data_IF_386713130910
#
_entry.id   IF_386713130910
#
_cell.length_a   1.000
_cell.length_b   1.000
_cell.length_c   1.000
_cell.angle_alpha   90.00
_cell.angle_beta   90.00
_cell.angle_gamma   90.00
#
_symmetry.space_group_name_H-M   'P 1'
#
loop_
_entity.id
_entity.type
_entity.pdbx_description
1 polymer ?
#
# COMPACT_ATOMS: atom_id res chain seq x y z
N UNK A 1 -10.80 -2.19 -8.91
CA UNK A 1 -11.61 -2.09 -9.55
C UNK A 1 -12.97 -2.04 -9.26
N UNK A 2 -13.93 -1.44 -10.41
CA UNK A 2 -15.37 -1.18 -10.51
C UNK A 2 -15.79 -1.64 -9.15
N UNK A 3 -15.37 -3.08 -9.12
CA UNK A 3 -15.98 -4.30 -7.95
C UNK A 3 -15.74 -4.12 -6.44
N UNK A 4 -14.63 -2.95 -6.09
CA UNK A 4 -13.55 -3.10 -5.42
C UNK A 4 -12.98 -4.28 -4.85
N UNK A 5 -12.87 -5.39 -5.39
CA UNK A 5 -12.32 -6.91 -5.88
C UNK A 5 -10.79 -6.76 -5.99
N UNK A 6 -10.19 -5.51 -6.65
CA UNK A 6 -8.86 -5.41 -6.87
C UNK A 6 -8.03 -4.52 -6.87
N UNK A 7 -7.09 -3.97 -6.06
CA UNK A 7 -6.17 -2.70 -6.00
C UNK A 7 -4.80 -3.34 -6.75
N UNK A 8 -4.09 -1.87 -7.59
CA UNK A 8 -2.88 -1.76 -7.75
C UNK A 8 -2.40 -0.38 -6.73
N UNK A 9 -1.62 -0.39 -6.15
CA UNK A 9 -1.09 0.99 -5.29
C UNK A 9 0.47 1.09 -6.07
N UNK A 10 0.65 2.21 -6.36
CA UNK A 10 2.43 2.83 -6.71
C UNK A 10 2.97 3.78 -5.65
N UNK A 11 4.04 3.24 -4.81
CA UNK A 11 4.36 4.75 -3.85
C UNK A 11 6.11 5.35 -4.47
N UNK A 12 5.94 6.31 -4.93
CA UNK A 12 7.35 7.01 -5.61
C UNK A 12 7.69 7.93 -4.60
N UNK A 13 8.88 7.84 -4.26
CA UNK A 13 9.99 8.43 -3.69
C UNK A 13 10.81 9.32 -4.90
N UNK A 14 10.63 10.82 -4.44
CA UNK A 14 11.17 11.31 -5.86
C UNK A 14 12.78 11.64 -5.06
N UNK A 15 13.25 12.19 -3.98
CA UNK A 15 14.26 12.51 -3.53
C UNK A 15 14.51 11.71 -2.00
N UNK A 16 15.69 10.59 -2.04
CA UNK A 16 16.14 10.08 -0.94
C UNK A 16 17.23 11.12 0.28
N UNK A 17 16.93 10.88 1.36
CA UNK A 17 17.28 11.50 2.32
C UNK A 17 18.42 10.72 3.21
N UNK A 18 19.29 11.02 3.87
CA UNK A 18 20.28 10.34 4.63
C UNK A 18 19.65 10.02 5.76
N UNK A 19 18.81 10.29 6.46
CA UNK A 19 17.66 10.10 7.76
C UNK A 19 16.39 10.65 7.32
N UNK A 20 15.89 9.23 6.84
CA UNK A 20 14.21 10.26 6.50
C UNK A 20 13.17 9.63 7.40
N UNK A 21 12.09 10.49 7.57
CA UNK A 21 11.41 10.34 8.36
C UNK A 21 10.46 8.95 7.68
N UNK A 22 10.13 8.50 8.78
CA UNK A 22 9.17 7.57 8.11
C UNK A 22 7.74 7.65 7.87
N UNK A 23 7.32 7.31 6.63
CA UNK A 23 6.33 7.73 5.71
C UNK A 23 4.97 6.27 5.64
N UNK A 24 3.39 6.71 5.68
CA UNK A 24 2.57 5.51 5.44
C UNK A 24 1.97 5.52 4.07
N UNK A 25 1.67 4.68 3.62
CA UNK A 25 0.59 4.66 2.65
C UNK A 25 -0.71 4.48 3.11
N UNK A 26 -1.60 5.36 3.03
CA UNK A 26 -3.30 4.98 3.35
C UNK A 26 -4.10 4.82 1.92
N UNK A 27 -4.80 3.85 2.08
CA UNK A 27 -5.31 3.26 0.76
C UNK A 27 -6.74 4.32 0.94
N UNK A 28 -7.41 4.11 -0.31
CA UNK A 28 -8.74 4.66 -0.71
C UNK A 28 -9.46 4.15 -2.07
N UNK A 29 -11.14 3.76 -1.47
CA UNK A 29 -11.68 3.19 -2.27
C UNK A 29 -11.81 1.85 -2.14
N UNK A 30 -11.34 0.95 -0.88
CA UNK A 30 -12.13 -0.22 -1.27
C UNK A 30 -13.01 -0.05 -0.21
N UNK A 31 -13.48 -1.86 -0.12
CA UNK A 31 -14.91 -2.12 0.38
C UNK A 31 -14.53 -2.33 2.01
N UNK A 32 -15.08 -1.52 2.86
CA UNK A 32 -14.42 -1.79 4.48
C UNK A 32 -14.49 -3.20 5.08
N UNK A 33 -15.94 -3.84 4.87
CA UNK A 33 -16.42 -5.30 5.71
C UNK A 33 -15.48 -5.82 4.07
N UNK A 34 -14.68 -6.53 3.49
CA UNK A 34 -14.03 -7.08 2.56
C UNK A 34 -12.61 -6.99 3.17
N UNK A 35 -11.81 -8.58 3.00
CA UNK A 35 -10.54 -8.80 3.32
C UNK A 35 -10.12 -8.42 2.15
N UNK A 36 -8.63 -8.23 2.05
CA UNK A 36 -7.56 -8.07 1.03
C UNK A 36 -6.72 -8.93 1.26
N UNK A 37 -6.21 -9.23 0.55
CA UNK A 37 -4.58 -10.40 0.52
C UNK A 37 -3.44 -9.76 -0.42
N UNK A 38 -2.93 -9.40 0.50
CA UNK A 38 -2.01 -8.85 -0.95
C UNK A 38 -1.20 -9.81 -1.41
N UNK A 39 -1.07 -9.65 -2.83
CA UNK A 39 -0.38 -11.02 -3.67
C UNK A 39 0.85 -11.15 -3.51
N UNK A 40 2.02 -10.62 -3.71
CA UNK A 40 2.75 -10.90 -2.88
C UNK A 40 3.61 -11.52 -1.70
N UNK A 41 2.75 -11.31 -0.57
CA UNK A 41 3.20 -11.38 0.56
C UNK A 41 2.38 -12.47 1.05
N UNK A 42 1.35 -13.05 0.71
CA UNK A 42 -0.04 -13.66 0.83
C UNK A 42 -0.42 -13.06 2.31
N UNK A 43 -0.35 -11.69 2.87
CA UNK A 43 -1.08 -11.25 3.48
C UNK A 43 -2.09 -10.76 3.95
N UNK A 44 -3.09 -11.03 4.97
CA UNK A 44 -4.05 -10.62 4.56
C UNK A 44 -4.33 -9.26 5.41
N UNK A 45 -5.54 -8.34 4.86
CA UNK A 45 -5.37 -7.14 5.54
C UNK A 45 -7.33 -6.58 5.46
N UNK A 46 -8.04 -6.34 6.10
CA UNK A 46 -8.75 -5.37 6.72
C UNK A 46 -8.77 -4.32 5.35
N UNK A 47 -9.91 -4.19 4.73
CA UNK A 47 -10.39 -2.81 3.86
C UNK A 47 -10.30 -1.90 4.52
N UNK A 48 -10.81 -1.66 5.82
CA UNK A 48 -11.39 -0.27 6.36
C UNK A 48 -9.47 -0.44 6.92
N UNK A 49 -8.46 -1.26 7.88
CA UNK A 49 -7.63 -1.26 8.13
C UNK A 49 -5.78 -0.66 7.04
N UNK A 50 -6.63 -1.06 5.98
CA UNK A 50 -5.63 -0.39 4.85
C UNK A 50 -5.91 1.25 4.46
N UNK A 51 -7.34 1.25 4.61
CA UNK A 51 -7.52 3.17 4.47
C UNK A 51 -7.40 3.88 5.62
N UNK A 52 -7.92 3.23 6.94
CA UNK A 52 -7.42 4.13 8.02
C UNK A 52 -6.13 4.11 8.91
N UNK A 53 -5.42 3.13 8.89
CA UNK A 53 -4.31 3.02 9.25
C UNK A 53 -2.92 2.46 8.20
N UNK A 54 -3.46 1.97 7.01
CA UNK A 54 -2.31 2.45 6.05
C UNK A 54 -1.48 1.23 6.50
N UNK A 55 0.14 1.43 5.99
CA UNK A 55 1.29 0.30 6.10
C UNK A 55 2.35 1.30 5.93
N UNK A 56 3.14 1.13 6.23
CA UNK A 56 4.71 1.87 6.63
C UNK A 56 4.96 1.75 5.05
N UNK A 57 5.73 2.67 4.47
CA UNK A 57 6.77 2.88 3.30
C UNK A 57 8.14 1.97 3.36
N UNK A 58 8.69 1.55 2.82
CA UNK A 58 10.19 0.87 2.75
C UNK A 58 11.35 2.29 2.73
N UNK A 59 12.26 1.81 3.74
CA UNK A 59 12.96 3.23 3.77
C UNK A 59 14.01 3.30 2.26
N UNK A 60 14.04 3.26 1.52
CA UNK A 60 14.86 3.68 0.46
C UNK A 60 15.95 4.51 0.47
N UNK A 61 16.85 4.19 -0.29
CA UNK A 61 18.09 5.11 -0.19
C UNK A 61 19.01 5.57 -1.39
N UNK A 62 17.57 5.32 -2.61
CA UNK A 62 18.12 5.73 -4.43
C UNK A 62 16.95 6.84 -4.41
N UNK A 63 17.00 8.13 -5.19
CA UNK A 63 16.08 8.83 -5.76
C UNK A 63 15.53 8.27 -6.83
N UNK A 64 14.03 9.03 -6.77
CA UNK A 64 13.50 8.07 -8.05
C UNK A 64 12.96 6.81 -8.03
N UNK A 65 12.78 6.19 -6.66
CA UNK A 65 12.47 4.89 -6.24
C UNK A 65 10.80 4.65 -6.81
N UNK A 66 10.52 3.34 -6.59
CA UNK A 66 8.47 3.40 -6.69
C UNK A 66 8.84 2.19 -6.39
N UNK A 67 7.89 1.93 -5.30
CA UNK A 67 7.38 0.59 -5.10
C UNK A 67 6.21 -0.06 -5.37
N UNK A 68 5.74 -0.98 -5.97
CA UNK A 68 4.03 -1.32 -5.95
C UNK A 68 3.66 -2.61 -5.19
N UNK A 69 2.23 -2.04 -5.55
CA UNK A 69 1.61 -3.16 -4.00
C UNK A 69 -0.15 -4.00 -5.07
N UNK A 70 0.25 -5.10 -4.96
CA UNK A 70 -1.38 -5.66 -5.83
C UNK A 70 -1.91 -6.00 -4.45
N UNK A 71 -3.38 -5.97 -4.35
CA UNK A 71 -4.17 -6.36 -3.57
C UNK A 71 -5.23 -7.22 -4.38
N UNK A 72 -6.23 -8.19 -3.95
CA UNK A 72 -7.39 -8.82 -4.24
C UNK A 72 -7.79 -9.59 -2.81
N UNK A 73 -9.46 -9.08 -2.90
CA UNK A 73 -10.04 -9.14 -2.26
C UNK A 73 -10.39 -10.56 -2.04
N UNK A 74 -10.45 -11.54 -0.84
CA UNK A 74 -10.60 -12.40 -0.63
C UNK A 74 -11.73 -13.31 -0.29
#
# INVERSE_FOLDING_TARGET
SPQKDEAVVMACKVLAEAQPVLTKTKLYGLDTNRNYRDVETNKIYGGDELMELGFYDPIIRNDYAATMYHFKAE
#
